data_IF_809243498156
#
_entry.id   IF_809243498156
#
_cell.length_a   1.000
_cell.length_b   1.000
_cell.length_c   1.000
_cell.angle_alpha   90.00
_cell.angle_beta   90.00
_cell.angle_gamma   90.00
#
_symmetry.space_group_name_H-M   'P 1'
#
loop_
_entity.id
_entity.type
_entity.pdbx_description
1 polymer ?
#
# COMPACT_ATOMS: atom_id res chain seq x y z
N UNK A 1 -3.21 -22.00 -19.85
CA UNK A 1 -3.28 -22.56 -18.67
C UNK A 1 -3.25 -21.53 -17.46
N UNK A 2 -2.42 -20.48 -17.27
CA UNK A 2 -2.42 -19.48 -16.48
C UNK A 2 -3.60 -18.57 -15.94
N UNK A 3 -3.80 -18.14 -17.21
CA UNK A 3 -5.34 -17.33 -17.24
C UNK A 3 -6.15 -18.11 -16.83
N UNK A 4 -6.34 -19.10 -17.37
CA UNK A 4 -8.16 -19.99 -17.58
C UNK A 4 -8.14 -20.19 -15.73
N UNK A 5 -6.70 -20.97 -15.27
CA UNK A 5 -6.41 -21.38 -13.64
C UNK A 5 -7.09 -19.81 -13.05
N UNK A 6 -6.19 -18.97 -13.31
CA UNK A 6 -6.81 -17.69 -12.26
C UNK A 6 -8.17 -17.26 -12.74
N UNK A 7 -8.89 -17.37 -13.70
CA UNK A 7 -10.63 -17.22 -13.66
C UNK A 7 -11.58 -18.21 -12.85
N UNK A 8 -10.86 -19.58 -12.96
CA UNK A 8 -11.37 -20.67 -12.08
C UNK A 8 -11.66 -20.79 -10.93
N UNK A 9 -10.73 -19.81 -10.31
CA UNK A 9 -9.86 -19.64 -8.88
C UNK A 9 -10.90 -18.55 -8.23
N UNK A 10 -10.97 -17.50 -9.49
CA UNK A 10 -11.68 -16.19 -9.24
C UNK A 10 -13.20 -16.21 -8.74
N UNK A 11 -13.89 -17.36 -10.20
CA UNK A 11 -15.43 -17.68 -9.65
C UNK A 11 -15.74 -18.78 -8.87
N UNK A 12 -14.36 -19.34 -7.95
CA UNK A 12 -15.31 -20.72 -7.37
C UNK A 12 -15.10 -19.63 -6.01
N UNK A 13 -14.25 -18.52 -5.69
CA UNK A 13 -14.08 -18.04 -4.67
C UNK A 13 -15.54 -17.04 -4.58
N UNK A 14 -15.87 -16.17 -5.76
CA UNK A 14 -17.12 -16.20 -6.33
C UNK A 14 -18.48 -16.28 -5.71
N UNK A 15 -18.56 -18.11 -6.32
CA UNK A 15 -19.81 -18.64 -5.58
C UNK A 15 -19.85 -19.27 -4.04
N UNK A 16 -18.26 -19.00 -3.57
CA UNK A 16 -18.50 -19.35 -2.29
C UNK A 16 -18.61 -18.27 -1.49
N UNK A 17 -18.52 -17.18 -1.54
CA UNK A 17 -19.12 -15.76 -0.92
C UNK A 17 -20.56 -15.62 -1.02
N UNK A 18 -21.00 -15.87 -2.45
CA UNK A 18 -22.37 -16.00 -2.38
C UNK A 18 -23.10 -16.60 -1.84
N UNK A 19 -22.66 -17.84 -1.56
CA UNK A 19 -23.17 -19.05 -0.91
C UNK A 19 -23.35 -18.74 0.83
N UNK A 20 -22.26 -17.73 1.20
CA UNK A 20 -22.35 -17.37 2.67
C UNK A 20 -22.79 -16.87 2.89
N UNK A 21 -23.50 -15.21 1.57
CA UNK A 21 -24.48 -14.03 1.98
C UNK A 21 -25.64 -14.26 2.02
N UNK A 22 -26.14 -15.79 1.14
CA UNK A 22 -27.49 -15.92 0.93
C UNK A 22 -28.07 -17.12 1.75
N UNK A 23 -27.29 -17.90 2.10
CA UNK A 23 -27.62 -18.99 2.72
C UNK A 23 -27.14 -19.38 4.68
N UNK A 24 -25.71 -18.73 5.04
CA UNK A 24 -25.34 -18.46 5.83
C UNK A 24 -26.21 -17.37 6.97
N UNK A 25 -26.98 -17.81 8.36
CA UNK A 25 -27.80 -17.17 8.98
C UNK A 25 -27.07 -15.92 9.76
N UNK A 26 -25.49 -16.22 9.80
CA UNK A 26 -25.03 -15.76 11.11
C UNK A 26 -24.04 -14.34 10.03
N UNK A 27 -24.48 -14.09 8.79
CA UNK A 27 -24.66 -12.85 7.94
C UNK A 27 -24.90 -11.43 8.87
N UNK A 28 -23.94 -10.22 10.07
CA UNK A 28 -24.88 -9.56 10.12
C UNK A 28 -25.77 -8.35 9.22
N UNK A 29 -25.83 -8.84 7.29
CA UNK A 29 -26.05 -8.40 6.60
C UNK A 29 -26.98 -9.11 6.57
N UNK A 30 -28.26 -8.88 6.10
CA UNK A 30 -29.46 -9.07 5.83
C UNK A 30 -29.80 -8.77 4.17
N UNK A 31 -29.40 -9.46 3.01
CA UNK A 31 -29.71 -9.40 2.04
C UNK A 31 -31.35 -9.31 1.39
N UNK A 32 -32.14 -8.65 1.18
CA UNK A 32 -32.93 -8.82 0.67
C UNK A 32 -33.76 -7.56 -0.64
N UNK A 33 -33.57 -8.21 -1.73
CA UNK A 33 -33.96 -7.61 -2.94
C UNK A 33 -35.31 -6.87 -3.13
N UNK A 34 -36.06 -7.37 -2.12
CA UNK A 34 -37.28 -6.80 -2.09
C UNK A 34 -37.46 -5.33 -1.37
N UNK A 35 -36.46 -5.11 -0.89
CA UNK A 35 -35.60 -4.00 0.65
C UNK A 35 -35.16 -2.67 -0.28
N UNK A 36 -34.90 -2.84 -1.80
CA UNK A 36 -33.86 -2.36 -2.07
C UNK A 36 -34.49 -0.94 -2.88
N UNK A 37 -34.18 0.02 -2.08
CA UNK A 37 -34.15 1.67 -2.72
C UNK A 37 -33.09 2.42 -3.41
N UNK A 38 -33.88 2.61 -4.07
CA UNK A 38 -32.60 3.79 -5.28
C UNK A 38 -32.32 4.84 -3.65
N UNK A 39 -30.95 4.73 -3.46
CA UNK A 39 -30.41 6.39 -2.77
C UNK A 39 -29.27 6.77 -3.18
N UNK A 40 -29.74 8.20 -3.86
CA UNK A 40 -28.35 8.67 -4.39
C UNK A 40 -27.24 9.09 -3.21
N UNK A 41 -27.87 9.42 -1.71
CA UNK A 41 -26.94 9.60 -0.98
C UNK A 41 -25.83 8.41 -0.50
N UNK A 42 -26.59 7.56 -0.47
CA UNK A 42 -25.83 6.33 -0.14
C UNK A 42 -24.74 5.79 -1.50
N UNK A 43 -25.07 6.00 -2.97
CA UNK A 43 -24.22 5.72 -3.89
C UNK A 43 -23.23 6.97 -4.21
N UNK A 44 -23.63 7.96 -3.48
CA UNK A 44 -22.52 9.17 -3.54
C UNK A 44 -21.11 8.94 -2.12
N UNK A 45 -21.83 8.13 -1.43
CA UNK A 45 -21.17 7.88 -0.12
C UNK A 45 -20.07 6.58 -0.51
N UNK A 46 -20.93 6.27 -1.38
CA UNK A 46 -19.51 4.72 -1.48
C UNK A 46 -18.80 4.96 -2.83
N UNK A 47 -18.96 6.16 -3.68
CA UNK A 47 -18.11 6.44 -4.74
C UNK A 47 -16.94 7.34 -3.99
N UNK A 48 -17.59 8.54 -2.85
CA UNK A 48 -16.63 9.22 -2.46
C UNK A 48 -15.46 8.39 -1.51
N UNK A 49 -15.81 7.44 -1.08
CA UNK A 49 -14.90 6.32 -0.52
C UNK A 49 -14.05 4.84 -1.60
N UNK A 50 -14.42 5.18 -2.54
CA UNK A 50 -14.51 4.03 -3.74
C UNK A 50 -13.73 4.85 -4.80
N UNK A 51 -13.82 6.11 -5.19
CA UNK A 51 -13.00 6.50 -6.47
C UNK A 51 -11.55 7.15 -5.82
N UNK A 52 -11.28 7.65 -4.64
CA UNK A 52 -9.67 8.04 -4.45
C UNK A 52 -9.29 7.02 -4.13
N UNK A 53 -9.81 5.37 -3.58
CA UNK A 53 -8.86 4.45 -3.94
C UNK A 53 -8.61 3.19 -5.06
N UNK A 54 -9.67 3.98 -5.89
CA UNK A 54 -9.14 3.07 -7.21
C UNK A 54 -8.26 4.47 -8.23
N UNK A 55 -8.24 5.50 -8.19
CA UNK A 55 -7.18 6.72 -8.71
C UNK A 55 -5.92 6.36 -8.13
N UNK A 56 -5.85 6.12 -6.57
CA UNK A 56 -4.62 5.50 -6.35
C UNK A 56 -3.57 3.96 -6.71
N UNK A 57 -4.54 3.05 -7.36
CA UNK A 57 -4.10 2.33 -8.11
C UNK A 57 -3.59 2.35 -9.19
N UNK A 58 -4.51 3.54 -9.87
CA UNK A 58 -4.34 3.48 -11.44
C UNK A 58 -2.55 4.55 -10.99
N UNK A 59 -2.66 5.43 -10.19
CA UNK A 59 -1.37 6.24 -9.97
C UNK A 59 -0.36 5.44 -9.66
N UNK A 60 -0.64 4.15 -8.97
CA UNK A 60 0.83 3.12 -8.79
C UNK A 60 1.20 2.06 -10.02
N UNK A 61 0.09 2.20 -11.05
CA UNK A 61 -0.18 1.69 -12.70
C UNK A 61 1.09 2.67 -12.81
N UNK A 62 0.24 3.51 -13.14
CA UNK A 62 0.95 4.67 -13.90
C UNK A 62 2.64 4.98 -13.68
N UNK A 63 2.75 5.25 -12.50
CA UNK A 63 4.59 4.96 -11.33
C UNK A 63 4.76 3.88 -11.98
N UNK A 64 4.80 2.83 -11.69
CA UNK A 64 5.36 1.39 -12.83
C UNK A 64 5.43 1.58 -14.08
N UNK A 65 4.85 2.25 -14.43
CA UNK A 65 5.24 2.61 -16.46
C UNK A 65 6.11 3.43 -16.39
N UNK A 66 6.46 4.61 -15.65
CA UNK A 66 7.11 6.21 -15.71
C UNK A 66 8.38 5.35 -15.36
N UNK A 67 8.45 4.58 -14.35
CA UNK A 67 9.32 4.15 -13.86
C UNK A 67 10.29 3.07 -14.77
N UNK A 68 9.56 2.41 -15.79
CA UNK A 68 10.07 1.38 -16.75
C UNK A 68 10.57 2.03 -17.69
N UNK A 69 10.15 3.44 -17.89
CA UNK A 69 10.54 4.48 -19.12
C UNK A 69 12.09 4.89 -18.31
N UNK A 70 12.06 5.00 -17.18
CA UNK A 70 13.58 5.99 -16.78
C UNK A 70 14.28 4.76 -16.67
N UNK A 71 13.92 3.63 -16.11
CA UNK A 71 15.14 2.74 -16.05
C UNK A 71 16.05 2.12 -17.17
N UNK A 72 15.36 2.37 -18.62
CA UNK A 72 15.95 2.32 -19.61
C UNK A 72 16.57 0.87 -20.15
N UNK A 73 16.83 0.36 -19.13
CA UNK A 73 17.83 -1.07 -19.68
C UNK A 73 16.44 -2.17 -19.09
N UNK A 74 16.35 -3.23 -20.24
CA UNK A 74 15.55 -4.65 -20.15
C UNK A 74 15.88 -5.51 -18.54
N UNK A 75 17.48 -5.40 -17.98
CA UNK A 75 18.08 -5.26 -16.63
C UNK A 75 17.35 -5.08 -15.82
N UNK A 76 17.51 -3.50 -15.43
CA UNK A 76 16.92 -3.26 -14.75
C UNK A 76 15.48 -3.06 -14.06
N UNK A 77 14.49 -2.84 -15.52
CA UNK A 77 13.18 -3.15 -15.24
C UNK A 77 13.13 -4.46 -14.72
N UNK A 78 13.72 -5.95 -15.41
CA UNK A 78 13.42 -7.06 -14.88
C UNK A 78 13.75 -6.97 -13.20
N UNK A 79 15.05 -6.34 -12.65
CA UNK A 79 15.46 -6.77 -11.35
C UNK A 79 14.66 -5.78 -10.80
N UNK A 80 14.08 -4.76 -10.73
CA UNK A 80 12.40 -3.79 -10.30
C UNK A 80 10.94 -4.83 -9.88
N UNK A 81 11.04 -5.05 -11.28
CA UNK A 81 9.73 -5.90 -11.35
C UNK A 81 9.98 -7.44 -10.32
N UNK A 82 10.98 -7.82 -10.25
CA UNK A 82 11.02 -9.16 -9.51
C UNK A 82 11.71 -8.92 -8.08
N UNK A 83 12.00 -7.54 -7.62
CA UNK A 83 11.99 -7.38 -6.46
C UNK A 83 11.28 -6.53 -5.78
N UNK A 84 10.28 -6.41 -6.92
CA UNK A 84 8.67 -5.93 -6.47
C UNK A 84 7.58 -7.03 -6.13
N UNK A 85 7.93 -7.58 -6.70
CA UNK A 85 7.12 -9.51 -6.05
C UNK A 85 7.31 -9.69 -4.98
N UNK A 86 9.16 -9.99 -4.58
CA UNK A 86 9.68 -10.72 -3.87
C UNK A 86 9.10 -9.66 -2.09
N UNK A 87 9.34 -8.10 -2.47
CA UNK A 87 8.84 -7.02 -1.54
C UNK A 87 7.39 -7.58 -1.53
N UNK A 88 6.33 -7.56 -1.85
CA UNK A 88 5.01 -7.52 -1.71
C UNK A 88 4.76 -8.64 -1.08
N UNK A 89 5.28 -9.76 -1.54
CA UNK A 89 5.17 -11.30 -0.62
C UNK A 89 5.40 -10.51 0.84
N UNK A 90 6.74 -10.09 0.89
CA UNK A 90 6.99 -9.39 2.56
C UNK A 90 6.12 -8.26 2.91
N UNK A 91 5.57 -7.59 2.36
CA UNK A 91 4.91 -6.47 2.50
C UNK A 91 3.31 -6.92 3.51
N UNK A 92 2.88 -8.39 3.23
CA UNK A 92 1.42 -9.11 3.05
C UNK A 92 0.87 -8.97 4.71
N UNK A 93 1.92 -9.30 5.36
CA UNK A 93 1.29 -9.19 7.21
C UNK A 93 1.35 -7.44 7.67
N UNK A 94 1.62 -6.54 7.11
CA UNK A 94 1.51 -4.93 7.12
C UNK A 94 0.52 -4.69 6.26
N UNK A 95 -0.01 -4.76 5.21
CA UNK A 95 -0.84 -4.97 4.48
C UNK A 95 -2.29 -5.68 5.07
N UNK A 96 -2.20 -6.89 5.72
CA UNK A 96 -3.63 -7.29 6.60
C UNK A 96 -3.14 -6.67 7.75
N UNK A 97 -2.41 -5.92 8.85
CA UNK A 97 -2.45 -4.84 9.94
C UNK A 97 -3.27 -3.97 9.19
N UNK A 98 -3.25 -3.02 7.98
CA UNK A 98 -3.06 -1.72 7.60
C UNK A 98 -4.74 -2.15 7.37
N UNK A 99 -5.12 -3.32 6.89
CA UNK A 99 -6.54 -3.70 6.21
C UNK A 99 -7.59 -3.68 7.64
N UNK A 100 -6.85 -4.23 8.36
CA UNK A 100 -7.74 -4.67 9.33
C UNK A 100 -8.25 -3.11 10.28
N UNK A 101 -7.16 -2.23 10.42
CA UNK A 101 -7.11 -1.15 10.87
C UNK A 101 -8.21 -0.14 10.02
N UNK A 102 -8.63 -0.18 9.11
CA UNK A 102 -9.48 0.59 8.71
C UNK A 102 -11.04 0.04 8.61
N UNK A 103 -11.09 -1.39 9.07
CA UNK A 103 -12.41 -2.10 10.00
C UNK A 103 -12.88 -1.92 11.44
N UNK A 104 -11.48 -2.02 11.84
CA UNK A 104 -11.75 -1.45 13.48
C UNK A 104 -11.76 -0.02 13.93
N UNK A 105 -10.64 0.94 13.29
CA UNK A 105 -10.92 2.26 13.56
C UNK A 105 -12.25 2.76 13.13
N UNK A 106 -12.89 2.42 11.67
CA UNK A 106 -14.18 2.32 11.20
C UNK A 106 -15.23 2.36 12.71
N UNK A 107 -15.14 1.18 12.85
CA UNK A 107 -16.16 0.75 14.17
C UNK A 107 -15.89 1.65 15.45
N UNK A 108 -14.87 1.73 15.96
CA UNK A 108 -14.67 2.33 17.16
C UNK A 108 -15.12 3.66 16.77
N UNK A 109 -14.69 4.26 15.48
CA UNK A 109 -15.05 5.82 15.17
C UNK A 109 -16.52 6.11 15.59
N UNK A 110 -17.48 5.38 14.59
CA UNK A 110 -18.51 4.99 14.54
C UNK A 110 -19.63 5.15 15.89
N UNK A 111 -18.88 4.30 16.86
CA UNK A 111 -19.28 4.10 18.02
C UNK A 111 -19.04 5.65 18.91
N UNK A 112 -18.15 6.42 18.40
CA UNK A 112 -17.73 7.15 19.20
C UNK A 112 -16.65 7.11 20.04
N UNK A 113 -16.17 6.14 20.00
CA UNK A 113 -15.08 5.41 20.79
C UNK A 113 -13.43 5.87 20.49
N UNK A 114 -13.05 7.64 20.76
CA UNK A 114 -11.94 7.68 20.20
C UNK A 114 -10.66 7.50 20.76
N UNK A 115 -11.20 7.13 22.11
CA UNK A 115 -10.13 6.46 23.24
C UNK A 115 -9.71 5.04 22.55
N UNK A 116 -10.88 4.35 21.95
CA UNK A 116 -10.47 2.62 21.24
C UNK A 116 -9.24 3.07 19.98
N UNK A 117 -9.61 4.56 19.59
CA UNK A 117 -9.49 4.51 18.03
C UNK A 117 -7.58 4.91 18.12
N UNK A 118 -7.58 5.84 19.34
CA UNK A 118 -6.26 6.32 19.51
C UNK A 118 -5.24 5.01 20.29
N UNK A 119 -6.07 4.33 20.46
CA UNK A 119 -4.92 2.81 21.20
C UNK A 119 -4.71 1.46 20.05
N UNK A 120 -5.60 1.75 19.13
CA UNK A 120 -5.64 0.61 18.14
C UNK A 120 -4.43 1.34 16.95
N UNK A 121 -4.78 2.30 16.81
CA UNK A 121 -3.93 2.90 15.41
C UNK A 121 -2.33 3.10 16.42
N UNK A 122 -2.12 3.58 17.94
CA UNK A 122 -0.38 3.53 18.11
C UNK A 122 -0.40 1.93 17.65
N UNK A 123 -1.27 1.16 18.35
CA UNK A 123 -0.79 -0.04 18.23
C UNK A 123 -0.45 -0.92 16.72
N UNK A 124 -1.36 -0.38 15.83
CA UNK A 124 -0.70 -1.47 14.63
C UNK A 124 0.07 -0.48 13.82
N UNK A 125 0.48 0.91 14.04
CA UNK A 125 1.32 1.06 13.63
C UNK A 125 2.73 0.85 14.20
N UNK A 126 2.87 0.48 15.56
CA UNK A 126 4.14 0.43 15.91
C UNK A 126 4.16 -1.25 15.72
N UNK A 127 3.35 -2.14 15.42
CA UNK A 127 2.83 -3.73 15.24
C UNK A 127 3.79 -3.17 13.68
N UNK A 128 3.42 -2.73 13.08
CA UNK A 128 3.79 -3.05 11.72
C UNK A 128 5.23 -2.31 11.56
N UNK A 129 5.48 -1.00 12.09
CA UNK A 129 6.86 -0.39 11.92
C UNK A 129 7.98 -1.52 12.61
N UNK A 130 8.00 -2.84 13.39
CA UNK A 130 8.08 -3.48 14.25
C UNK A 130 8.54 -4.55 13.20
N UNK A 131 7.38 -5.22 12.43
CA UNK A 131 7.75 -5.92 11.68
C UNK A 131 8.39 -5.39 9.72
N UNK A 132 7.99 -4.23 9.80
CA UNK A 132 9.04 -3.66 9.04
C UNK A 132 10.60 -3.41 8.89
N UNK A 133 10.93 -3.29 11.02
CA UNK A 133 12.17 -3.08 10.99
C UNK A 133 13.15 -4.45 10.63
N UNK A 134 12.17 -5.63 11.01
CA UNK A 134 12.64 -7.06 10.94
C UNK A 134 12.94 -7.29 9.50
N UNK A 135 12.05 -6.67 8.62
CA UNK A 135 12.39 -7.41 7.14
C UNK A 135 13.47 -6.05 6.59
N UNK A 136 13.61 -4.92 7.35
CA UNK A 136 14.55 -3.83 6.70
C UNK A 136 15.56 -4.59 6.99
N UNK A 137 16.24 -5.31 8.36
CA UNK A 137 17.74 -5.91 8.74
C UNK A 137 17.69 -7.72 7.70
N UNK A 138 16.09 -7.96 7.42
CA UNK A 138 17.19 -9.35 7.07
C UNK A 138 17.17 -9.15 5.36
N UNK A 139 16.30 -8.03 4.87
CA UNK A 139 17.18 -7.79 3.29
C UNK A 139 18.58 -6.65 3.26
N UNK A 140 18.72 -6.04 4.35
CA UNK A 140 20.15 -5.25 4.67
C UNK A 140 20.86 -6.17 5.04
N UNK A 141 20.95 -7.12 5.30
CA UNK A 141 22.05 -8.32 5.96
C UNK A 141 21.95 -9.79 5.11
N UNK A 142 20.72 -9.84 4.64
CA UNK A 142 20.87 -11.63 4.24
C UNK A 142 20.82 -11.25 2.75
N UNK A 143 20.32 -10.17 1.73
CA UNK A 143 20.30 -9.99 0.60
C UNK A 143 20.72 -10.50 -0.32
N UNK A 144 21.99 -10.79 -0.20
CA UNK A 144 22.92 -11.19 -0.99
C UNK A 144 23.12 -12.84 -1.19
N UNK A 145 22.65 -13.35 -0.20
CA UNK A 145 22.17 -14.73 -0.35
C UNK A 145 20.77 -15.55 -0.73
N UNK A 146 19.88 -14.46 0.23
CA UNK A 146 18.90 -15.18 -0.52
C UNK A 146 18.16 -14.68 -2.34
N UNK A 147 18.59 -13.21 -2.40
CA UNK A 147 18.14 -13.09 -3.87
C UNK A 147 18.92 -13.93 -5.38
N UNK A 148 20.07 -14.31 -5.07
CA UNK A 148 20.00 -15.51 -5.89
C UNK A 148 19.07 -17.21 -6.31
N UNK A 149 18.64 -16.70 -4.94
CA UNK A 149 17.88 -18.23 -5.25
C UNK A 149 16.54 -17.76 -5.56
N UNK A 150 16.11 -16.79 -6.17
CA UNK A 150 14.85 -16.41 -7.15
C UNK A 150 15.19 -16.02 -8.42
N UNK A 151 16.50 -15.04 -9.12
CA UNK A 151 17.22 -15.40 -9.89
C UNK A 151 18.52 -16.27 -10.46
N UNK A 152 18.66 -16.00 -11.71
CA UNK A 152 19.77 -16.56 -12.36
C UNK A 152 20.61 -16.17 -13.02
N UNK A 153 20.14 -14.72 -13.45
CA UNK A 153 20.86 -13.29 -14.27
C UNK A 153 22.01 -12.56 -13.04
N UNK A 154 23.27 -12.80 -13.02
CA UNK A 154 23.99 -12.06 -12.25
C UNK A 154 23.80 -11.08 -12.46
N UNK A 155 23.74 -10.41 -13.37
CA UNK A 155 23.73 -8.31 -13.68
C UNK A 155 21.97 -8.50 -12.60
N UNK A 156 20.95 -8.87 -12.64
CA UNK A 156 19.95 -8.88 -12.43
C UNK A 156 20.10 -9.22 -11.30
N UNK A 157 20.83 -10.10 -10.73
CA UNK A 157 20.84 -10.41 -8.76
C UNK A 157 22.03 -8.81 -8.53
N UNK A 158 22.66 -8.62 -8.86
CA UNK A 158 23.28 -7.23 -8.16
C UNK A 158 22.58 -6.07 -8.43
N UNK A 159 21.80 -5.72 -8.85
CA UNK A 159 20.66 -4.69 -9.05
C UNK A 159 19.85 -4.97 -7.89
N UNK A 160 19.25 -6.29 -7.91
CA UNK A 160 18.05 -6.28 -7.17
C UNK A 160 18.54 -6.46 -5.23
N UNK A 161 20.07 -6.98 -5.15
CA UNK A 161 20.03 -6.62 -4.11
C UNK A 161 20.52 -5.57 -3.83
N UNK A 162 21.13 -4.78 -4.51
CA UNK A 162 20.85 -2.75 -3.79
C UNK A 162 20.39 -2.39 -3.76
N UNK A 163 18.69 -2.90 -5.01
CA UNK A 163 17.64 -2.22 -4.57
C UNK A 163 17.70 -2.59 -2.61
N UNK A 164 17.21 -4.07 -2.22
CA UNK A 164 16.99 -4.36 -1.28
C UNK A 164 17.62 -3.36 -0.40
N UNK A 165 18.87 -3.73 -0.22
CA UNK A 165 19.53 -2.56 0.67
C UNK A 165 19.31 -1.44 1.05
N UNK A 166 18.97 -0.71 -0.68
CA UNK A 166 18.33 0.75 -0.09
C UNK A 166 16.67 0.82 0.36
N UNK A 167 16.36 0.12 -0.30
CA UNK A 167 15.20 0.11 0.21
C UNK A 167 14.28 -0.71 1.52
N UNK A 168 15.49 -1.01 1.98
CA UNK A 168 15.64 -1.39 3.44
C UNK A 168 15.16 -0.64 4.97
N UNK A 169 15.91 0.77 4.39
CA UNK A 169 16.00 1.58 4.61
C UNK A 169 14.74 2.66 4.61
N UNK A 170 13.83 2.04 3.87
CA UNK A 170 12.60 3.47 3.30
C UNK A 170 11.11 2.13 4.18
N UNK A 171 11.73 0.79 4.30
CA UNK A 171 10.40 -0.06 4.80
C UNK A 171 9.52 0.46 5.96
N UNK A 172 10.23 1.00 7.27
CA UNK A 172 9.35 1.58 8.03
C UNK A 172 8.55 2.74 7.69
N UNK A 173 9.19 3.31 6.86
CA UNK A 173 8.38 4.61 6.45
C UNK A 173 7.14 4.47 5.61
N UNK A 174 7.31 3.52 4.59
CA UNK A 174 6.34 3.18 4.14
C UNK A 174 5.45 2.11 4.90
N UNK A 175 5.76 1.81 5.70
CA UNK A 175 4.72 1.23 6.55
C UNK A 175 3.77 2.11 7.40
N UNK A 176 4.59 3.31 7.64
CA UNK A 176 3.77 4.20 8.72
C UNK A 176 2.91 5.43 7.45
N UNK A 177 3.47 5.51 6.37
CA UNK A 177 2.79 6.04 5.45
C UNK A 177 1.60 4.98 5.11
N UNK A 178 1.82 4.09 4.89
CA UNK A 178 0.37 3.14 4.22
C UNK A 178 -1.12 2.82 5.58
N UNK A 179 -0.06 2.60 6.63
CA UNK A 179 -1.18 2.32 7.70
C UNK A 179 -1.52 3.74 8.38
N UNK A 180 -1.03 4.59 8.07
CA UNK A 180 -1.49 5.99 8.37
C UNK A 180 -2.94 6.38 7.19
N UNK A 181 -2.25 6.23 6.00
CA UNK A 181 -3.09 6.15 5.10
C UNK A 181 -4.71 5.69 5.70
N UNK A 182 -4.22 4.44 5.61
CA UNK A 182 -5.24 3.25 5.77
C UNK A 182 -6.21 3.44 7.03
N UNK A 183 -5.67 4.47 8.33
CA UNK A 183 -6.37 4.71 9.48
C UNK A 183 -7.39 6.00 8.98
N UNK A 184 -6.81 6.69 8.32
CA UNK A 184 -7.38 8.37 7.59
C UNK A 184 -8.67 7.43 6.86
N UNK A 185 -8.28 6.13 6.18
CA UNK A 185 -9.98 5.82 5.44
C UNK A 185 -10.99 5.33 6.31
N UNK A 186 -10.56 4.50 7.49
CA UNK A 186 -11.16 4.24 8.84
C UNK A 186 -12.51 5.27 8.94
N UNK A 187 -11.37 6.66 9.24
CA UNK A 187 -12.05 7.69 9.85
C UNK A 187 -13.04 8.56 8.94
N UNK A 188 -13.13 7.64 7.83
CA UNK A 188 -13.91 8.61 6.73
C UNK A 188 -13.66 9.52 5.21
N UNK A 189 -12.00 9.62 5.92
CA UNK A 189 -11.54 9.99 4.97
C UNK A 189 -10.64 9.39 3.80
N UNK A 190 -10.84 9.12 2.63
CA UNK A 190 -10.93 8.44 1.41
C UNK A 190 -9.30 9.63 0.88
N UNK A 191 -9.61 11.03 0.34
CA UNK A 191 -8.81 11.75 -0.33
C UNK A 191 -7.38 12.03 0.14
N UNK A 192 -6.86 11.70 1.28
CA UNK A 192 -5.61 11.17 1.54
C UNK A 192 -4.78 10.29 1.10
N UNK A 193 -5.78 8.68 1.03
CA UNK A 193 -4.15 7.83 0.20
C UNK A 193 -4.17 8.56 -0.95
N UNK A 194 -4.97 9.35 -1.81
CA UNK A 194 -4.95 9.09 -3.62
C UNK A 194 -3.68 10.13 -3.19
N UNK A 195 -4.08 11.72 -2.52
CA UNK A 195 -2.78 12.45 -2.43
C UNK A 195 -1.77 12.01 -1.80
N UNK A 196 -1.34 11.25 -1.10
CA UNK A 196 0.13 10.81 -0.76
C UNK A 196 0.49 9.82 -1.48
N UNK A 197 -0.49 9.39 -2.23
CA UNK A 197 0.28 8.18 -3.32
C UNK A 197 0.13 8.57 -4.42
N UNK A 198 -0.30 9.79 -4.75
CA UNK A 198 0.22 10.91 -5.98
C UNK A 198 1.68 11.41 -5.70
N UNK A 199 1.88 11.61 -4.93
CA UNK A 199 2.81 12.76 -4.18
C UNK A 199 4.38 11.88 -4.09
N UNK A 200 4.01 10.81 -3.25
CA UNK A 200 4.80 9.60 -3.47
C UNK A 200 5.55 8.57 -4.53
N UNK A 201 4.64 8.78 -5.38
CA UNK A 201 4.68 7.91 -6.81
C UNK A 201 5.15 8.66 -7.60
N UNK A 202 4.55 10.20 -8.21
CA UNK A 202 4.61 10.50 -9.36
C UNK A 202 5.38 11.60 -8.84
N UNK A 203 4.73 12.16 -8.23
CA UNK A 203 5.65 13.72 -7.68
C UNK A 203 6.77 13.62 -7.35
N UNK A 204 7.09 13.14 -6.62
CA UNK A 204 8.81 12.79 -5.67
C UNK A 204 9.45 11.81 -6.02
N UNK A 205 9.01 11.02 -6.09
CA UNK A 205 9.92 9.36 -6.67
C UNK A 205 10.30 9.64 -8.25
N UNK A 206 8.85 9.83 -8.88
CA UNK A 206 9.01 9.17 -10.70
C UNK A 206 9.91 10.92 -10.53
N UNK A 207 9.95 12.02 -10.77
CA UNK A 207 10.74 13.53 -10.83
C UNK A 207 12.10 13.07 -10.01
N UNK A 208 12.32 12.44 -9.11
CA UNK A 208 13.36 12.46 -8.81
C UNK A 208 14.55 11.54 -9.56
N UNK A 209 13.86 10.00 -9.94
CA UNK A 209 14.24 9.62 -10.63
C UNK A 209 14.52 9.73 -11.99
N UNK A 210 13.97 10.12 -12.45
CA UNK A 210 14.25 11.57 -13.98
C UNK A 210 15.02 12.19 -13.51
N UNK A 211 15.40 13.01 -12.60
CA UNK A 211 16.27 13.94 -12.23
C UNK A 211 17.81 12.87 -12.33
N UNK A 212 17.66 12.61 -11.73
CA UNK A 212 18.84 11.19 -11.19
C UNK A 212 19.32 10.83 -12.05
N UNK A 213 18.64 9.76 -13.29
CA UNK A 213 19.19 9.20 -13.95
C UNK A 213 19.34 9.87 -15.55
N UNK A 214 18.36 10.40 -16.28
CA UNK A 214 18.06 10.99 -16.76
C UNK A 214 19.19 12.59 -17.19
N UNK A 215 18.94 13.20 -16.37
CA UNK A 215 19.22 15.13 -16.28
C UNK A 215 21.02 14.60 -15.53
N UNK A 216 21.47 14.08 -14.49
CA UNK A 216 23.32 14.00 -14.31
C UNK A 216 23.61 12.61 -14.49
N UNK A 217 22.90 12.23 -15.51
CA UNK A 217 23.21 11.03 -15.91
C UNK A 217 24.30 9.53 -14.56
N UNK A 218 23.18 9.79 -13.27
CA UNK A 218 23.61 8.83 -12.38
C UNK A 218 23.22 7.36 -12.56
N UNK A 219 23.63 6.60 -12.48
CA UNK A 219 23.59 5.17 -12.43
C UNK A 219 22.31 4.82 -11.86
N UNK A 220 21.37 3.70 -12.44
CA UNK A 220 20.10 3.50 -12.52
C UNK A 220 19.62 3.28 -11.21
N UNK A 221 20.61 3.11 -10.11
CA UNK A 221 20.45 3.12 -8.39
C UNK A 221 19.91 3.98 -7.83
N UNK A 222 20.09 5.33 -8.25
CA UNK A 222 19.82 6.82 -7.63
C UNK A 222 18.66 6.28 -7.92
N UNK A 223 17.87 6.02 -8.99
CA UNK A 223 15.90 5.92 -8.97
C UNK A 223 15.41 5.22 -7.90
N UNK A 224 16.25 4.11 -7.28
CA UNK A 224 15.54 3.86 -6.13
C UNK A 224 16.09 4.44 -4.62
N UNK A 225 17.05 5.60 -4.74
CA UNK A 225 17.49 6.54 -3.83
C UNK A 225 16.95 7.59 -3.54
N UNK A 226 16.00 8.20 -5.02
CA UNK A 226 14.95 8.83 -5.25
C UNK A 226 13.56 8.62 -4.92
N UNK A 227 12.68 7.22 -4.65
CA UNK A 227 11.93 6.36 -4.14
C UNK A 227 12.10 6.16 -2.44
N UNK A 228 13.34 5.80 -2.01
CA UNK A 228 13.65 6.07 -0.72
C UNK A 228 13.20 7.31 -0.20
N UNK A 229 13.86 8.62 -0.89
CA UNK A 229 13.26 10.12 -0.22
C UNK A 229 11.79 10.14 -0.51
N UNK A 230 11.19 9.39 -1.46
CA UNK A 230 10.46 10.03 -1.47
C UNK A 230 9.03 9.03 0.16
N UNK A 231 9.60 8.06 -0.27
CA UNK A 231 9.01 7.38 1.08
C UNK A 231 8.88 8.20 2.39
N UNK A 232 10.29 8.44 2.89
CA UNK A 232 10.78 9.58 3.80
C UNK A 232 9.72 10.54 3.81
N UNK A 233 9.94 11.57 2.80
CA UNK A 233 9.19 12.43 2.65
C UNK A 233 7.48 12.81 2.78
N UNK A 234 7.07 11.75 2.64
CA UNK A 234 5.16 11.26 2.33
C UNK A 234 5.03 10.94 3.15
N UNK A 235 5.82 9.98 4.15
CA UNK A 235 5.56 9.43 5.14
C UNK A 235 5.70 10.10 6.65
N UNK A 236 5.93 11.42 6.67
CA UNK A 236 6.05 12.64 7.41
C UNK A 236 5.20 13.38 7.25
N UNK A 237 4.51 14.03 6.02
CA UNK A 237 3.34 14.43 5.51
C UNK A 237 1.71 13.43 5.99
N UNK A 238 2.19 12.06 6.08
CA UNK A 238 1.12 11.03 6.10
C UNK A 238 1.02 10.98 7.99
N UNK A 239 1.76 11.10 8.66
CA UNK A 239 1.67 11.22 9.94
C UNK A 239 1.35 12.60 10.83
N UNK A 240 1.78 13.98 9.98
CA UNK A 240 1.06 14.82 10.48
C UNK A 240 -0.40 15.01 9.94
N UNK A 241 -0.70 14.46 9.12
CA UNK A 241 -1.97 14.97 8.51
C UNK A 241 -3.24 13.46 9.68
N UNK A 242 -2.56 12.87 9.54
CA UNK A 242 -3.50 11.55 10.70
C UNK A 242 -3.30 12.22 11.97
N UNK A 243 -2.36 12.86 12.44
CA UNK A 243 -2.39 13.40 13.68
C UNK A 243 -3.24 14.98 13.51
N UNK A 244 -3.54 15.79 12.57
CA UNK A 244 -4.46 16.49 12.68
C UNK A 244 -6.14 16.32 12.52
N UNK A 245 -6.35 14.82 11.68
CA UNK A 245 -7.35 14.16 11.10
C UNK A 245 -7.75 13.67 13.25
N UNK A 246 -7.48 13.19 13.82
CA UNK A 246 -7.63 13.07 14.70
C UNK A 246 -7.81 13.61 16.06
N UNK A 247 -6.93 15.10 15.84
CA UNK A 247 -7.14 16.08 16.67
C UNK A 247 -8.18 16.52 16.51
N UNK A 248 -8.73 16.96 15.27
CA UNK A 248 -10.31 17.58 14.85
C UNK A 248 -11.59 16.45 15.45
N UNK A 249 -11.30 15.47 15.26
CA UNK A 249 -12.30 14.15 15.56
C UNK A 249 -12.64 14.87 17.30
N UNK A 250 -11.14 14.61 18.21
CA UNK A 250 -11.32 14.75 19.15
C UNK A 250 -11.74 15.95 20.05
N UNK A 251 -11.96 17.28 18.96
CA UNK A 251 -12.85 18.15 19.63
C UNK A 251 -14.06 18.42 19.21
N UNK A 252 -14.97 17.47 18.07
CA UNK A 252 -16.33 17.51 17.85
C UNK A 252 -16.69 16.40 18.71
N UNK A 253 -16.14 15.74 19.89
CA UNK A 253 -16.67 14.48 20.90
C UNK A 253 -17.06 15.80 21.79
#
# INVERSE_FOLDING_TARGET
>A
GAALATIISQALVTIIFIYFLFFQKQSYIIFNFKSFNYDSIIIQKIFRLGLPASLSMIIMSMGLMLFNGILGSTKAVAAYQTAGRIEHFFFLPIISIATALVTLVGMFYGANRMDLVNKIVKYGISRGICIALSFSLFFFFFADNFIPMFINDIQIIELTVLYFKIMAFAYPFITIGMTSSRVMQGLGHANPMFILTLFRVIIISASLAWYFVIILEKPVHYAWVGSLISCILTSLISILWLQKIIRRSLKST
#
